data_IF_865115060863
#
_entry.id   IF_865115060863
#
_cell.length_a   1.000
_cell.length_b   1.000
_cell.length_c   1.000
_cell.angle_alpha   90.00
_cell.angle_beta   90.00
_cell.angle_gamma   90.00
#
_symmetry.space_group_name_H-M   'P 1'
#
loop_
_entity.id
_entity.type
_entity.pdbx_description
1 polymer ?
#
# COMPACT_ATOMS: atom_id res chain seq x y z
N UNK A 1 16.75 5.61 21.03
CA UNK A 1 16.65 7.05 21.45
C UNK A 1 16.70 8.40 20.07
N UNK A 2 15.98 8.50 19.86
CA UNK A 2 16.07 9.95 18.72
C UNK A 2 15.61 11.08 19.81
N UNK A 3 16.96 11.55 19.82
CA UNK A 3 17.32 13.23 20.52
C UNK A 3 16.07 14.23 19.68
N UNK A 4 15.20 14.52 20.54
CA UNK A 4 14.86 16.29 19.42
C UNK A 4 15.96 16.92 19.14
N UNK A 5 15.98 17.38 17.55
CA UNK A 5 17.09 18.58 17.78
C UNK A 5 15.68 19.45 17.05
N UNK A 6 16.01 20.38 18.03
CA UNK A 6 15.33 21.59 17.40
C UNK A 6 15.25 21.85 15.89
N UNK A 7 14.17 22.24 15.09
CA UNK A 7 14.09 22.65 13.89
C UNK A 7 13.18 21.59 12.98
N UNK A 8 12.95 20.44 13.36
CA UNK A 8 12.56 18.98 12.27
C UNK A 8 10.70 19.92 12.01
N UNK A 9 10.97 19.94 10.57
CA UNK A 9 9.94 20.18 10.02
C UNK A 9 8.65 19.16 10.40
N UNK A 10 7.71 18.93 10.28
CA UNK A 10 6.86 17.85 11.06
C UNK A 10 6.33 17.20 9.50
N UNK A 11 7.20 15.70 9.77
CA UNK A 11 6.77 14.73 8.53
C UNK A 11 4.99 14.70 7.81
N UNK A 12 5.19 14.69 6.78
CA UNK A 12 3.86 15.11 6.51
C UNK A 12 3.50 13.58 5.38
N UNK A 13 2.48 13.06 5.44
CA UNK A 13 2.33 11.74 5.05
C UNK A 13 0.57 11.71 4.69
N UNK A 14 0.52 11.59 3.10
CA UNK A 14 -0.88 11.27 2.61
C UNK A 14 -0.91 9.41 2.64
N UNK A 15 -2.06 9.26 3.24
CA UNK A 15 -2.67 7.81 3.44
C UNK A 15 -3.85 7.55 2.19
N UNK A 16 -3.66 7.33 1.21
CA UNK A 16 -4.94 6.18 -0.02
C UNK A 16 -4.95 5.23 0.31
N UNK A 17 -6.63 5.13 0.77
CA UNK A 17 -6.99 4.09 1.65
C UNK A 17 -7.03 3.92 3.11
N UNK A 18 -6.87 4.96 3.82
CA UNK A 18 -6.82 4.93 5.61
C UNK A 18 -7.79 3.98 6.15
N UNK A 19 -8.39 3.72 5.43
CA UNK A 19 -9.29 2.42 6.18
C UNK A 19 -8.82 1.25 6.33
N UNK A 20 -7.97 0.91 5.64
CA UNK A 20 -7.10 -0.45 5.23
C UNK A 20 -6.75 -0.60 6.88
N UNK A 21 -6.50 -2.07 7.01
CA UNK A 21 -5.97 -2.18 8.97
C UNK A 21 -4.46 -2.19 8.56
N UNK A 22 -3.97 -2.35 7.51
CA UNK A 22 -2.44 -1.99 7.68
C UNK A 22 -2.21 -0.76 7.35
N UNK A 23 -3.17 0.07 6.75
CA UNK A 23 -2.35 1.78 6.88
C UNK A 23 -2.95 2.43 7.96
N UNK A 24 -4.45 2.08 8.82
CA UNK A 24 -4.52 2.02 10.32
C UNK A 24 -3.17 1.98 11.26
N UNK A 25 -3.00 0.81 11.01
CA UNK A 25 -1.72 0.26 11.86
C UNK A 25 -0.52 1.24 11.60
N UNK A 26 -0.54 1.34 10.31
CA UNK A 26 1.02 2.67 9.91
C UNK A 26 0.69 3.89 10.18
N UNK A 27 -0.28 4.39 10.19
CA UNK A 27 -0.61 5.68 10.48
C UNK A 27 -0.91 6.21 11.98
N UNK A 28 -0.91 4.88 13.04
CA UNK A 28 -0.43 5.08 14.37
C UNK A 28 0.80 5.35 14.75
N UNK A 29 1.80 4.58 13.72
CA UNK A 29 3.55 4.27 13.61
C UNK A 29 4.09 6.19 13.94
N UNK A 30 3.28 6.51 12.42
CA UNK A 30 3.15 8.01 12.36
C UNK A 30 2.53 8.86 12.95
N UNK A 31 1.66 8.64 13.54
CA UNK A 31 1.03 9.46 14.54
C UNK A 31 2.20 9.30 16.01
N UNK A 32 2.64 8.80 16.44
CA UNK A 32 3.07 8.45 17.73
C UNK A 32 4.84 9.47 17.36
N UNK A 33 5.12 9.66 15.87
CA UNK A 33 6.10 10.68 15.97
C UNK A 33 5.90 11.91 15.65
N UNK A 34 4.79 12.61 16.14
CA UNK A 34 4.36 13.70 15.63
C UNK A 34 3.78 13.90 14.19
N UNK A 35 3.56 13.43 13.53
CA UNK A 35 3.24 13.40 12.14
C UNK A 35 2.34 13.98 11.64
N UNK A 36 2.02 14.84 10.84
CA UNK A 36 0.85 15.56 9.84
C UNK A 36 0.52 14.81 9.13
N UNK A 37 -1.16 13.81 9.21
CA UNK A 37 -1.64 12.73 8.45
C UNK A 37 -2.84 13.16 7.57
N UNK A 38 -2.96 13.30 6.67
CA UNK A 38 -3.92 13.34 5.45
C UNK A 38 -4.49 11.43 5.19
N UNK A 39 -6.10 11.46 5.72
CA UNK A 39 -6.65 10.00 5.48
C UNK A 39 -7.23 10.24 4.39
N UNK A 40 -7.39 9.89 3.31
CA UNK A 40 -7.90 9.64 2.30
C UNK A 40 -8.77 8.01 2.12
N UNK A 41 -9.87 8.81 2.06
CA UNK A 41 -11.24 7.30 1.53
C UNK A 41 -12.40 7.73 1.33
N UNK A 42 -13.54 6.69 0.67
CA UNK A 42 -14.37 6.96 1.21
C UNK A 42 -15.86 7.06 2.49
N UNK A 43 -15.55 6.44 3.37
CA UNK A 43 -16.25 6.18 4.65
C UNK A 43 -16.07 7.22 5.66
N UNK A 44 -16.41 8.46 5.11
CA UNK A 44 -16.08 9.26 6.11
C UNK A 44 -15.98 9.76 7.91
N UNK A 45 -17.42 8.45 8.20
CA UNK A 45 -17.29 8.09 9.83
C UNK A 45 -16.06 7.36 10.51
N UNK A 46 -15.75 6.33 9.42
CA UNK A 46 -14.54 5.92 9.63
C UNK A 46 -13.44 6.78 9.53
N UNK A 47 -13.11 7.15 9.02
CA UNK A 47 -11.87 8.23 8.45
C UNK A 47 -12.01 9.76 9.93
N UNK A 48 -13.22 9.67 10.29
CA UNK A 48 -13.16 10.67 11.01
C UNK A 48 -12.25 10.01 12.62
N UNK A 49 -13.64 8.86 12.94
CA UNK A 49 -12.45 8.23 14.23
C UNK A 49 -11.63 8.20 14.00
N UNK A 50 -11.05 8.12 12.84
CA UNK A 50 -9.40 7.21 12.73
C UNK A 50 -8.77 8.71 12.91
N UNK A 51 -9.06 9.54 12.63
CA UNK A 51 -8.24 11.25 12.78
C UNK A 51 -8.19 11.47 13.95
N UNK A 52 -9.53 11.34 14.79
CA UNK A 52 -9.69 11.36 16.40
C UNK A 52 -8.71 10.83 17.34
N UNK A 53 -8.63 9.27 16.81
CA UNK A 53 -7.77 8.46 17.43
C UNK A 53 -6.05 8.61 17.28
N UNK A 54 -5.79 9.33 15.89
CA UNK A 54 -4.60 9.53 15.56
C UNK A 54 -3.95 10.89 16.27
N UNK A 55 -4.79 11.63 16.63
CA UNK A 55 -4.45 12.72 17.24
C UNK A 55 -4.83 12.75 19.05
N UNK A 56 -5.42 11.49 19.97
CA UNK A 56 -5.32 11.26 21.33
C UNK A 56 -3.59 10.32 20.82
N UNK A 57 -2.75 9.52 20.11
CA UNK A 57 -1.61 9.08 19.57
C UNK A 57 -0.58 9.97 19.76
N UNK A 58 -0.84 11.79 19.70
CA UNK A 58 0.23 12.54 18.99
C UNK A 58 0.68 12.63 17.66
N UNK A 59 -0.44 12.59 16.74
CA UNK A 59 -0.13 13.13 15.65
C UNK A 59 -0.32 14.89 15.69
N UNK A 60 0.28 15.54 15.15
CA UNK A 60 0.11 17.31 15.14
C UNK A 60 -0.90 17.27 14.63
N UNK A 61 -1.41 16.91 13.39
CA UNK A 61 -2.60 16.92 12.58
C UNK A 61 -3.00 15.70 12.33
N UNK A 62 -4.51 15.32 12.23
CA UNK A 62 -4.78 14.29 11.30
C UNK A 62 -5.95 15.05 10.64
N UNK A 63 -6.23 15.02 9.22
CA UNK A 63 -7.22 15.71 8.13
C UNK A 63 -7.74 14.61 7.57
N UNK A 64 -9.22 14.91 7.17
CA UNK A 64 -9.79 13.87 6.11
C UNK A 64 -10.11 14.42 5.07
N UNK A 65 -9.54 13.02 4.29
CA UNK A 65 -10.56 13.68 2.64
C UNK A 65 -10.90 12.72 2.15
N UNK A 66 -12.29 12.86 1.57
CA UNK A 66 -13.38 12.10 1.17
C UNK A 66 -13.06 11.97 -0.12
N UNK A 67 -12.69 10.47 -0.64
CA UNK A 67 -12.30 10.43 -2.36
C UNK A 67 -12.60 9.29 -2.76
N UNK A 68 -13.56 8.65 -3.84
CA UNK A 68 -13.05 7.30 -4.16
C UNK A 68 -11.99 7.23 -5.80
N UNK A 69 -11.22 6.53 -4.70
CA UNK A 69 -9.75 6.49 -5.68
C UNK A 69 -9.59 5.33 -6.40
N UNK A 70 -10.43 4.74 -6.78
CA UNK A 70 -10.99 4.27 -7.61
C UNK A 70 -11.26 4.77 -8.79
N UNK A 71 -12.05 6.12 -8.88
CA UNK A 71 -12.31 7.09 -9.88
C UNK A 71 -11.14 7.46 -10.26
N UNK A 72 -10.16 7.38 -11.61
CA UNK A 72 -9.40 7.81 -11.50
C UNK A 72 -9.61 9.06 -12.84
N UNK A 73 -10.59 9.89 -12.57
CA UNK A 73 -10.72 11.39 -13.25
C UNK A 73 -10.17 12.47 -12.13
N UNK A 74 -9.26 12.87 -12.89
CA UNK A 74 -8.44 14.14 -12.84
C UNK A 74 -7.46 13.86 -11.63
N UNK A 75 -6.85 12.84 -11.51
CA UNK A 75 -6.48 12.29 -10.31
C UNK A 75 -5.33 13.00 -9.80
N UNK A 76 -4.29 14.03 -11.03
CA UNK A 76 -3.55 15.20 -10.64
C UNK A 76 -3.73 16.15 -10.21
N UNK A 77 -5.33 16.61 -9.95
CA UNK A 77 -5.84 17.94 -9.53
C UNK A 77 -6.20 17.51 -8.07
N UNK A 78 -6.44 16.53 -7.78
CA UNK A 78 -7.04 15.91 -6.12
C UNK A 78 -5.93 15.65 -5.74
N UNK A 79 -4.75 15.07 -6.14
CA UNK A 79 -3.56 14.88 -5.46
C UNK A 79 -2.73 15.96 -4.99
N UNK A 80 -2.96 17.44 -6.13
CA UNK A 80 -2.52 18.32 -5.65
C UNK A 80 -3.31 19.50 -4.61
N UNK A 81 -4.81 19.07 -4.10
CA UNK A 81 -5.68 19.32 -3.25
C UNK A 81 -5.15 18.42 -2.38
N UNK A 82 -4.78 17.13 -2.06
CA UNK A 82 -4.41 16.74 -0.83
C UNK A 82 -2.94 17.14 -0.43
N UNK A 83 -2.08 17.57 -1.43
CA UNK A 83 -0.69 18.10 -0.79
C UNK A 83 -0.59 19.60 -0.17
N UNK A 84 -1.98 20.50 -0.93
CA UNK A 84 -2.16 21.56 -0.26
C UNK A 84 -2.92 21.34 1.11
N UNK A 85 -3.71 20.53 1.03
CA UNK A 85 -4.49 20.79 2.47
C UNK A 85 -3.31 20.50 3.45
N UNK A 86 -2.71 19.15 3.79
CA UNK A 86 -1.34 19.10 4.45
C UNK A 86 0.05 20.08 4.67
N UNK A 87 -0.11 20.70 3.32
CA UNK A 87 1.00 21.70 3.60
C UNK A 87 2.60 21.47 2.99
N UNK A 88 2.40 19.85 2.13
CA UNK A 88 3.87 19.69 1.62
C UNK A 88 3.31 18.18 1.77
N UNK A 89 4.57 17.21 1.33
CA UNK A 89 4.54 15.63 1.21
C UNK A 89 6.29 15.52 1.57
N UNK A 90 5.94 14.53 2.71
CA UNK A 90 7.24 13.52 2.50
C UNK A 90 6.92 12.62 2.16
N UNK A 91 5.69 11.50 2.95
CA UNK A 91 5.60 10.10 2.38
C UNK A 91 4.21 10.00 1.67
N UNK A 92 4.34 9.04 0.57
CA UNK A 92 2.32 8.91 0.59
C UNK A 92 2.76 7.02 0.72
N UNK A 93 1.56 6.80 1.11
CA UNK A 93 0.91 5.54 1.21
C UNK A 93 -0.18 5.08 0.38
N UNK A 94 0.39 3.82 -0.90
CA UNK A 94 -1.09 3.31 -0.73
C UNK A 94 -1.66 2.04 -0.65
N UNK A 95 -2.77 1.81 0.10
CA UNK A 95 -2.97 0.72 0.66
C UNK A 95 -4.60 0.06 0.34
N UNK A 96 -4.90 0.45 -0.80
CA UNK A 96 -6.62 0.29 -0.82
C UNK A 96 -5.90 -0.72 -1.86
N UNK A 97 -6.91 -1.63 -1.98
CA UNK A 97 -7.53 -3.09 -3.35
C UNK A 97 -8.83 -3.46 -2.67
N UNK A 98 -9.05 -4.54 -3.61
CA UNK A 98 -10.32 -5.58 -3.28
C UNK A 98 -9.96 -7.04 -3.96
N UNK A 99 -9.95 -7.98 -3.33
CA UNK A 99 -9.71 -9.12 -3.62
C UNK A 99 -10.24 -9.94 -4.69
N UNK A 100 -11.68 -9.71 -4.56
CA UNK A 100 -12.89 -9.96 -5.49
C UNK A 100 -13.04 -11.64 -5.23
N UNK A 101 -14.24 -12.03 -5.60
CA UNK A 101 -14.20 -13.07 -6.05
C UNK A 101 -13.58 -14.20 -7.72
N UNK A 102 -12.69 -14.60 -7.80
CA UNK A 102 -11.92 -15.42 -8.76
C UNK A 102 -12.91 -15.96 -9.16
N UNK A 103 -13.66 -17.30 -8.64
CA UNK A 103 -14.82 -17.64 -9.52
C UNK A 103 -16.05 -17.04 -10.51
N UNK A 104 -16.17 -16.19 -10.09
CA UNK A 104 -17.46 -15.01 -10.38
C UNK A 104 -16.27 -14.23 -11.84
N UNK A 105 -15.32 -13.59 -11.21
CA UNK A 105 -14.40 -13.01 -12.38
C UNK A 105 -13.93 -14.02 -13.41
N UNK A 106 -13.79 -14.72 -13.67
CA UNK A 106 -13.68 -16.44 -14.36
C UNK A 106 -14.74 -16.34 -15.48
N UNK A 107 -16.00 -16.40 -15.02
CA UNK A 107 -17.42 -15.89 -15.52
C UNK A 107 -17.90 -14.60 -16.35
N UNK A 108 -17.52 -13.78 -15.66
CA UNK A 108 -17.73 -12.29 -16.06
C UNK A 108 -16.72 -11.12 -15.87
N UNK A 109 -16.98 -10.79 -17.08
CA UNK A 109 -15.04 -9.84 -17.21
C UNK A 109 -15.81 -8.42 -16.85
N UNK A 110 -17.03 -7.56 -16.63
CA UNK A 110 -16.92 -6.65 -15.55
C UNK A 110 -16.51 -7.48 -14.03
N UNK A 111 -16.81 -8.37 -13.35
CA UNK A 111 -16.18 -8.60 -12.48
C UNK A 111 -14.27 -8.71 -12.29
N UNK A 112 -13.90 -9.44 -13.58
CA UNK A 112 -12.59 -9.12 -14.12
C UNK A 112 -11.87 -8.15 -13.65
N UNK A 113 -12.69 -6.91 -14.51
CA UNK A 113 -12.44 -5.62 -14.89
C UNK A 113 -12.08 -4.93 -13.79
N UNK A 114 -13.42 -4.98 -12.79
CA UNK A 114 -13.35 -3.86 -11.25
C UNK A 114 -12.02 -4.33 -10.60
N UNK A 115 -11.94 -5.82 -10.48
CA UNK A 115 -10.53 -6.33 -9.85
C UNK A 115 -9.43 -5.84 -10.38
N UNK A 116 -8.94 -5.80 -12.09
CA UNK A 116 -8.01 -4.96 -12.32
C UNK A 116 -7.90 -3.39 -12.28
N UNK A 117 -9.25 -3.17 -12.52
CA UNK A 117 -9.14 -1.12 -12.54
C UNK A 117 -8.70 -1.12 -10.81
N UNK A 118 -9.39 -1.45 -9.95
CA UNK A 118 -9.09 -0.95 -8.62
C UNK A 118 -7.63 -1.46 -8.22
N UNK A 119 -7.29 -2.30 -8.08
CA UNK A 119 -6.28 -3.32 -8.11
C UNK A 119 -4.58 -2.68 -8.83
N UNK A 120 -4.66 -2.27 -9.64
CA UNK A 120 -3.63 -1.92 -10.79
C UNK A 120 -4.27 -0.73 -11.79
N UNK A 121 -5.11 -0.34 -12.04
CA UNK A 121 -5.11 1.31 -13.42
C UNK A 121 -5.46 2.30 -12.10
N UNK A 122 -6.02 1.99 -11.17
CA UNK A 122 -6.40 3.38 -10.47
C UNK A 122 -4.53 3.27 -9.52
N UNK A 123 -4.31 2.35 -8.96
CA UNK A 123 -3.36 2.15 -8.37
C UNK A 123 -2.26 3.17 -9.04
N UNK A 124 -2.29 3.16 -10.24
CA UNK A 124 -1.38 3.30 -11.08
C UNK A 124 -1.36 4.35 -11.33
N UNK A 125 -2.25 5.11 -11.73
CA UNK A 125 -2.73 6.55 -11.96
C UNK A 125 -2.22 7.61 -10.68
N UNK A 126 -2.24 7.12 -9.33
CA UNK A 126 -2.10 7.91 -8.13
C UNK A 126 -0.71 7.48 -7.48
N UNK A 127 0.20 5.83 -8.20
CA UNK A 127 1.42 6.05 -7.92
C UNK A 127 2.39 6.97 -9.09
N UNK A 128 1.71 7.31 -10.47
CA UNK A 128 2.51 8.45 -11.42
C UNK A 128 2.35 9.33 -11.28
N UNK A 129 1.29 9.83 -10.76
CA UNK A 129 1.04 11.27 -9.80
C UNK A 129 1.93 11.85 -8.59
N UNK A 130 1.78 11.01 -7.72
CA UNK A 130 2.58 10.68 -6.35
C UNK A 130 4.05 10.75 -7.34
N UNK A 131 4.72 10.11 -7.64
CA UNK A 131 5.78 9.76 -7.70
C UNK A 131 6.41 11.09 -9.06
N UNK A 132 5.56 11.73 -9.85
CA UNK A 132 6.02 13.35 -10.25
C UNK A 132 6.11 14.16 -9.60
N UNK A 133 5.30 14.36 -8.69
CA UNK A 133 4.94 15.10 -7.42
C UNK A 133 6.74 14.96 -6.87
N UNK A 134 7.12 13.68 -6.10
CA UNK A 134 8.26 13.20 -4.91
C UNK A 134 9.17 13.88 -6.01
N UNK A 135 9.42 13.37 -7.24
CA UNK A 135 10.34 13.85 -7.94
C UNK A 135 10.87 15.19 -8.04
N UNK A 136 9.54 15.73 -8.49
CA UNK A 136 10.21 17.85 -8.89
C UNK A 136 10.44 18.09 -6.90
N UNK A 137 9.73 17.40 -6.38
CA UNK A 137 10.55 17.77 -4.95
C UNK A 137 11.95 17.55 -4.68
N UNK A 138 12.47 16.03 -4.70
CA UNK A 138 13.83 16.06 -4.82
C UNK A 138 14.09 14.89 -3.39
N UNK A 139 12.70 14.89 -2.51
CA UNK A 139 12.68 14.12 -1.55
C UNK A 139 11.25 13.30 -1.19
N UNK A 140 11.58 12.12 -0.33
CA UNK A 140 10.43 11.59 0.10
C UNK A 140 10.17 10.27 -0.47
N UNK A 141 9.10 9.64 0.31
CA UNK A 141 8.91 8.64 -0.19
C UNK A 141 7.55 7.93 -0.93
N UNK A 142 7.29 7.08 -1.88
CA UNK A 142 6.36 6.22 -2.04
C UNK A 142 6.68 4.89 -1.63
N UNK A 143 5.03 4.52 -1.05
CA UNK A 143 5.16 3.02 -0.34
C UNK A 143 3.97 3.06 -0.87
N UNK A 144 4.06 1.32 -1.53
CA UNK A 144 2.59 0.88 -2.10
C UNK A 144 2.69 -0.58 -1.82
N UNK A 145 1.15 -1.13 -0.98
CA UNK A 145 0.73 -2.31 -1.10
C UNK A 145 0.74 -2.85 -1.80
N UNK A 146 1.52 -4.25 -2.20
CA UNK A 146 1.37 -5.18 -3.20
C UNK A 146 1.26 -6.53 -2.67
N UNK A 147 1.43 -7.01 -3.23
CA UNK A 147 1.20 -9.11 -2.50
C UNK A 147 2.03 -10.07 -3.07
N UNK A 148 2.24 -10.97 -1.92
CA UNK A 148 2.94 -12.09 -2.86
C UNK A 148 2.39 -13.12 -3.89
N UNK A 149 0.91 -12.27 -4.21
CA UNK A 149 0.12 -13.17 -5.11
C UNK A 149 0.67 -12.59 -6.15
N UNK A 150 1.34 -11.47 -6.55
CA UNK A 150 1.57 -11.27 -7.68
C UNK A 150 3.01 -11.84 -8.20
N UNK A 151 3.46 -13.07 -7.49
CA UNK A 151 4.98 -13.43 -7.73
C UNK A 151 4.42 -14.78 -8.60
N UNK A 152 3.64 -15.34 -8.17
CA UNK A 152 2.87 -16.57 -9.37
C UNK A 152 1.94 -16.49 -9.02
N UNK A 153 0.93 -16.88 -10.60
CA UNK A 153 -0.03 -17.21 -10.70
C UNK A 153 -0.49 -18.41 -10.16
N UNK A 154 -1.83 -18.13 -9.04
CA UNK A 154 -2.06 -19.30 -8.71
C UNK A 154 -3.94 -19.23 -9.18
N UNK A 155 -4.80 -20.84 -8.91
CA UNK A 155 -5.64 -20.60 -9.44
C UNK A 155 -6.69 -20.50 -8.29
N UNK A 156 -6.54 -20.00 -7.56
CA UNK A 156 -7.55 -19.52 -6.37
C UNK A 156 -7.54 -17.76 -6.76
N UNK A 157 -6.46 -16.88 -7.33
CA UNK A 157 -6.52 -15.80 -7.39
C UNK A 157 -6.02 -15.23 -8.77
N UNK A 158 -5.53 -15.24 -9.76
CA UNK A 158 -4.67 -15.38 -10.86
C UNK A 158 -4.88 -14.04 -11.40
N UNK A 159 -6.06 -13.55 -11.29
CA UNK A 159 -6.70 -12.24 -12.03
C UNK A 159 -6.24 -11.20 -10.74
N UNK A 160 -6.30 -11.02 -9.29
CA UNK A 160 -5.88 -10.89 -8.92
C UNK A 160 -4.13 -10.58 -8.86
N UNK A 161 -3.49 -11.24 -8.83
CA UNK A 161 -2.29 -11.96 -9.30
C UNK A 161 -1.54 -11.08 -9.79
N UNK A 162 -2.05 -11.04 -11.37
CA UNK A 162 -2.03 -9.92 -12.22
C UNK A 162 -1.95 -8.76 -12.19
N UNK A 163 -3.19 -7.98 -11.64
CA UNK A 163 -3.16 -7.20 -11.38
C UNK A 163 -1.61 -6.49 -10.19
N UNK A 164 -1.55 -7.49 -9.30
CA UNK A 164 -0.42 -7.18 -8.31
C UNK A 164 0.85 -7.48 -9.05
N UNK A 165 1.47 -8.05 -9.94
CA UNK A 165 2.10 -8.61 -10.87
C UNK A 165 2.24 -7.53 -11.46
N UNK A 166 1.41 -6.67 -12.30
CA UNK A 166 1.71 -5.33 -12.75
C UNK A 166 1.98 -4.22 -11.95
N UNK A 167 1.36 -4.20 -10.93
CA UNK A 167 2.12 -2.98 -9.97
C UNK A 167 3.39 -3.22 -9.46
N UNK A 168 3.74 -4.50 -9.27
CA UNK A 168 4.89 -5.00 -8.41
C UNK A 168 6.83 -3.95 -9.83
N UNK A 169 5.98 -4.41 -11.25
CA UNK A 169 6.90 -4.06 -12.14
C UNK A 169 7.00 -2.52 -12.27
N UNK A 170 5.55 -1.92 -12.36
CA UNK A 170 5.43 -0.24 -11.97
C UNK A 170 6.48 0.08 -10.80
N UNK A 171 6.38 -0.30 -9.69
CA UNK A 171 6.62 0.55 -8.38
C UNK A 171 8.40 0.05 -8.92
N UNK A 172 8.95 -0.57 -9.55
CA UNK A 172 10.06 -1.19 -9.63
C UNK A 172 10.18 -0.27 -10.78
N UNK A 173 10.06 0.11 -11.79
CA UNK A 173 10.19 1.15 -12.55
C UNK A 173 9.93 2.58 -11.75
N UNK A 174 9.54 3.36 -11.27
CA UNK A 174 9.40 4.13 -10.27
C UNK A 174 10.92 3.85 -9.59
N UNK A 175 10.85 3.69 -8.88
CA UNK A 175 12.32 3.20 -8.09
C UNK A 175 13.63 3.42 -8.93
N UNK A 176 13.00 2.83 -9.72
CA UNK A 176 14.68 2.74 -10.81
C UNK A 176 14.96 4.25 -11.15
N UNK A 177 13.81 4.84 -11.98
CA UNK A 177 13.21 6.56 -12.21
C UNK A 177 14.06 7.22 -11.11
N UNK A 178 13.74 6.78 -10.16
CA UNK A 178 14.25 7.70 -8.78
C UNK A 178 16.02 7.43 -8.21
N UNK A 179 16.68 6.22 -8.84
CA UNK A 179 17.99 6.07 -8.65
C UNK A 179 18.81 7.27 -8.56
N UNK A 180 19.76 7.44 -7.51
CA UNK A 180 19.87 9.10 -7.48
C UNK A 180 19.79 10.64 -7.50
N UNK A 181 18.25 10.21 -7.40
CA UNK A 181 17.30 11.97 -7.73
C UNK A 181 16.81 12.21 -6.12
N UNK A 182 16.89 11.34 -5.13
CA UNK A 182 16.73 11.39 -3.82
C UNK A 182 15.23 10.87 -3.32
N UNK A 183 13.82 10.94 -4.26
CA UNK A 183 13.14 10.42 -3.46
C UNK A 183 12.87 8.69 -3.75
N UNK A 184 12.32 8.40 -2.84
CA UNK A 184 12.25 6.49 -3.10
C UNK A 184 10.61 6.04 -3.20
N UNK A 185 10.98 4.95 -3.57
CA UNK A 185 9.47 3.78 -4.17
C UNK A 185 9.70 2.58 -3.43
N UNK A 186 8.82 1.82 -3.33
CA UNK A 186 8.91 0.72 -2.29
C UNK A 186 7.45 0.06 -2.15
N UNK A 187 7.55 -1.07 -2.97
CA UNK A 187 6.76 -2.14 -3.05
C UNK A 187 6.65 -2.78 -1.29
N UNK A 188 5.90 -2.77 -0.81
CA UNK A 188 5.61 -4.19 0.91
C UNK A 188 4.78 -5.14 -0.20
N UNK A 189 5.23 -6.28 0.43
CA UNK A 189 4.79 -7.92 -1.15
C UNK A 189 4.55 -8.34 0.79
N UNK A 190 2.67 -8.27 1.36
CA UNK A 190 2.10 -9.13 2.57
C UNK A 190 2.26 -10.37 1.92
N UNK A 191 2.04 -11.21 2.53
CA UNK A 191 1.89 -12.56 2.98
C UNK A 191 0.35 -12.43 3.30
N UNK A 192 -0.55 -13.74 3.64
CA UNK A 192 -1.59 -13.78 3.88
C UNK A 192 -1.83 -12.98 5.63
N UNK A 193 -2.97 -12.05 5.48
CA UNK A 193 -2.78 -10.94 6.72
C UNK A 193 -4.29 -11.35 7.25
N UNK A 194 -4.25 -11.53 8.60
CA UNK A 194 -6.04 -11.11 8.82
C UNK A 194 -6.53 -9.58 9.01
N UNK A 195 -7.25 -9.84 8.02
CA UNK A 195 -7.81 -8.31 7.72
C UNK A 195 -9.60 -8.41 7.16
N UNK A 196 -9.93 -7.40 7.22
CA UNK A 196 -11.60 -7.51 6.50
C UNK A 196 -11.38 -8.33 5.21
N UNK A 197 -10.21 -8.38 4.57
CA UNK A 197 -10.31 -8.85 3.02
C UNK A 197 -10.16 -10.40 2.97
N UNK A 198 -10.10 -10.81 4.11
CA UNK A 198 -9.41 -12.00 4.26
C UNK A 198 -10.67 -12.54 5.57
N UNK A 199 -11.49 -12.15 5.63
CA UNK A 199 -12.47 -12.57 6.87
C UNK A 199 -13.11 -14.22 6.17
N UNK A 200 -13.48 -13.93 5.09
CA UNK A 200 -13.97 -15.56 4.37
C UNK A 200 -12.69 -17.21 4.58
N UNK A 201 -11.67 -16.45 4.51
CA UNK A 201 -10.43 -17.71 4.44
C UNK A 201 -10.12 -18.46 6.04
N UNK A 202 -9.72 -19.60 5.72
CA UNK A 202 -9.22 -20.22 6.72
C UNK A 202 -7.87 -19.51 7.03
N UNK A 203 -8.05 -18.98 8.36
CA UNK A 203 -7.03 -18.35 9.36
C UNK A 203 -6.14 -18.98 10.16
N UNK A 204 -5.91 -20.30 9.95
CA UNK A 204 -4.90 -20.99 10.33
C UNK A 204 -3.48 -21.20 10.12
N UNK A 205 -2.31 -20.88 11.14
CA UNK A 205 -0.93 -21.38 10.95
C UNK A 205 -0.11 -20.43 10.80
N UNK A 206 1.03 -20.68 10.95
CA UNK A 206 2.13 -19.65 11.01
C UNK A 206 2.46 -18.91 10.23
N UNK A 207 1.70 -18.84 9.08
CA UNK A 207 2.18 -18.07 7.57
C UNK A 207 0.96 -16.64 7.53
N UNK A 208 0.17 -16.42 8.26
CA UNK A 208 -1.01 -15.30 9.00
C UNK A 208 0.09 -14.71 9.58
N UNK A 209 -0.18 -13.19 9.03
CA UNK A 209 0.45 -12.05 9.51
C UNK A 209 -0.50 -11.24 10.70
N UNK A 210 -0.05 -10.59 11.51
CA UNK A 210 -1.05 -9.31 12.03
C UNK A 210 -1.18 -8.19 10.76
N UNK A 211 -1.70 -7.45 10.69
CA UNK A 211 -1.88 -5.89 10.59
C UNK A 211 -1.01 -5.31 10.73
N UNK A 212 -0.01 -4.68 12.34
CA UNK A 212 0.75 -4.69 12.86
C UNK A 212 1.75 -4.79 12.72
N UNK A 213 2.23 -6.25 12.08
CA UNK A 213 3.45 -6.80 11.87
C UNK A 213 3.97 -6.25 10.41
N UNK A 214 2.83 -5.57 9.16
CA UNK A 214 3.20 -5.10 8.42
C UNK A 214 3.44 -4.02 8.11
N UNK A 215 2.48 -3.40 8.81
CA UNK A 215 2.74 -1.90 9.21
C UNK A 215 4.47 -1.18 9.57
N UNK A 216 4.98 -2.28 10.30
CA UNK A 216 6.32 -1.88 11.02
C UNK A 216 7.07 -1.95 10.14
N UNK A 217 6.77 -2.77 9.22
CA UNK A 217 7.69 -3.11 7.97
C UNK A 217 7.27 -1.71 6.69
N UNK A 218 6.26 -1.52 6.40
CA UNK A 218 5.88 -0.45 5.88
C UNK A 218 6.34 0.74 6.14
N UNK A 219 6.67 0.88 7.74
CA UNK A 219 6.77 2.50 8.44
C UNK A 219 8.04 2.30 7.93
N UNK A 220 8.94 1.45 8.31
CA UNK A 220 10.73 1.16 8.41
C UNK A 220 10.93 1.78 6.87
N UNK A 221 10.13 0.89 6.28
CA UNK A 221 10.85 0.56 4.26
C UNK A 221 10.12 2.04 3.83
N UNK A 222 9.41 2.72 4.02
CA UNK A 222 8.84 4.78 4.71
C UNK A 222 10.41 5.39 4.36
N UNK A 223 11.18 5.34 5.77
CA UNK A 223 12.38 5.71 6.04
C UNK A 223 13.62 5.23 5.31
N UNK A 224 13.57 3.84 5.28
CA UNK A 224 15.03 2.94 4.85
C UNK A 224 14.73 2.82 3.19
N UNK A 225 13.79 2.86 2.67
CA UNK A 225 13.71 2.89 0.92
C UNK A 225 14.12 1.31 1.11
N UNK A 226 14.42 0.94 -0.49
CA UNK A 226 14.65 -0.76 -1.44
C UNK A 226 13.41 -0.92 -1.60
N UNK A 227 13.42 -1.41 -2.85
CA UNK A 227 12.61 -1.14 -3.98
C UNK A 227 11.20 -2.20 -3.81
N UNK A 228 11.95 -3.46 -3.00
CA UNK A 228 10.47 -4.35 -2.82
C UNK A 228 10.89 -4.56 -1.24
N UNK A 229 10.01 -5.38 -0.79
CA UNK A 229 10.01 -5.76 1.10
C UNK A 229 8.88 -6.89 1.16
N UNK A 230 9.21 -8.51 1.29
CA UNK A 230 8.34 -8.89 1.88
C UNK A 230 7.69 -8.95 3.35
N UNK A 231 6.70 -8.60 3.67
CA UNK A 231 5.97 -8.82 5.21
C UNK A 231 5.31 -9.71 5.28
N UNK A 232 5.40 -10.57 6.51
CA UNK A 232 6.87 -11.02 6.98
C UNK A 232 8.19 -10.84 5.80
N UNK A 233 9.36 -11.24 6.71
CA UNK A 233 10.07 -11.09 5.58
C UNK A 233 10.58 -12.44 5.33
N UNK A 234 9.72 -13.49 5.94
CA UNK A 234 10.81 -15.02 6.14
C UNK A 234 9.69 -14.99 4.45
N UNK A 235 8.34 -14.76 3.85
CA UNK A 235 7.70 -14.70 2.67
C UNK A 235 8.67 -14.68 1.42
N UNK A 236 9.90 -13.67 1.67
CA UNK A 236 10.54 -13.78 0.43
C UNK A 236 11.83 -15.47 -0.05
N UNK A 237 11.38 -15.86 1.22
CA UNK A 237 12.29 -17.66 1.02
C UNK A 237 10.85 -18.31 0.45
N UNK A 238 10.11 -18.28 0.80
CA UNK A 238 8.51 -18.69 0.59
C UNK A 238 8.44 -18.66 -0.73
N UNK A 239 8.51 -17.31 -1.65
CA UNK A 239 7.91 -17.24 -2.78
C UNK A 239 9.21 -17.30 -3.66
N UNK A 240 10.58 -17.23 -3.35
CA UNK A 240 11.93 -17.76 -3.91
C UNK A 240 11.20 -19.44 -4.24
N UNK A 241 10.70 -20.47 -3.44
CA UNK A 241 10.73 -21.46 -3.58
C UNK A 241 9.50 -21.69 -4.41
N UNK A 242 8.60 -20.78 -4.36
CA UNK A 242 7.18 -21.23 -4.82
C UNK A 242 7.54 -20.48 -6.92
N UNK A 243 8.20 -19.71 -6.83
CA UNK A 243 8.14 -19.07 -8.23
C UNK A 243 8.98 -20.08 -8.71
N UNK A 244 10.16 -20.95 -8.22
CA UNK A 244 11.21 -21.70 -8.77
C UNK A 244 10.81 -23.67 -8.83
N UNK A 245 9.44 -23.30 -8.39
CA UNK A 245 8.80 -24.73 -8.67
C UNK A 245 8.89 -25.20 -9.82
N UNK A 246 8.84 -26.12 -10.53
CA UNK A 246 8.91 -26.50 -11.89
C UNK A 246 7.10 -26.67 -12.41
N UNK A 247 6.56 -26.34 -13.30
CA UNK A 247 5.35 -26.12 -13.64
C UNK A 247 4.59 -28.09 -13.33
N UNK A 248 5.47 -28.71 -13.60
CA UNK A 248 4.71 -29.97 -13.64
C UNK A 248 4.29 -30.18 -11.85
N UNK A 249 4.94 -29.82 -10.79
CA UNK A 249 4.77 -30.02 -9.59
C UNK A 249 3.79 -29.16 -9.02
N UNK A 250 4.11 -27.79 -9.31
CA UNK A 250 3.22 -26.62 -9.04
C UNK A 250 1.72 -26.42 -9.31
N UNK A 251 1.19 -27.26 -10.66
CA UNK A 251 0.25 -27.56 -11.04
C UNK A 251 -0.80 -28.33 -10.68
N UNK A 252 -0.28 -29.58 -9.77
CA UNK A 252 -1.10 -30.37 -8.75
C UNK A 252 -0.83 -29.92 -7.53
N UNK A 253 -0.19 -28.86 -6.86
CA UNK A 253 -0.68 -28.15 -6.22
C UNK A 253 -2.28 -27.17 -5.60
N UNK A 254 -2.95 -27.50 -4.41
CA UNK A 254 -3.72 -27.00 -4.46
C UNK A 254 -3.49 -25.62 -3.00
N UNK A 255 -3.37 -24.72 -3.96
CA UNK A 255 -2.82 -23.05 -3.61
C UNK A 255 -3.08 -22.14 -3.89
#
# INVERSE_FOLDING_TARGET
VYRKHEGFNTLRVIILGATSSIAACTARLYAKEGASILLVGRNEIRLSQMAVDLKARGAENAIVAISDLAAVTDVAQQFAGFVQQIGGIDHVLIAYGILGDQGAAERDLVVAEEILSVNFNSVAAWCLTAANTLEIQGRGSLVVIGSVAGDRGRRANFIYGAAKAGLETLVQGISHRFANKGPRAVLIKPGPTVTPMTEGMKREGALWAKPEQIAAITYARAHRGGPIAYAPGFWRYVMLIIRNLPAAIFNRMEI
#
